data_IF_173043288331
#
_entry.id   IF_173043288331
#
_cell.length_a   1.000
_cell.length_b   1.000
_cell.length_c   1.000
_cell.angle_alpha   90.00
_cell.angle_beta   90.00
_cell.angle_gamma   90.00
#
_symmetry.space_group_name_H-M   'P 1'
#
loop_
_entity.id
_entity.type
_entity.pdbx_description
1 polymer ?
#
# COMPACT_ATOMS: atom_id res chain seq x y z
N UNK A 1 78.57 34.70 7.91
CA UNK A 1 77.34 34.82 6.81
C UNK A 1 76.85 33.76 7.73
N UNK A 2 75.10 33.78 8.33
CA UNK A 2 73.96 32.86 8.61
C UNK A 2 73.18 33.12 7.34
N UNK A 3 72.84 32.26 6.46
CA UNK A 3 71.66 32.10 5.98
C UNK A 3 70.64 32.17 6.58
N UNK A 4 69.22 32.61 6.63
CA UNK A 4 68.13 32.39 7.09
C UNK A 4 67.02 31.44 6.18
N UNK A 5 66.83 30.75 6.59
CA UNK A 5 65.91 30.10 5.74
C UNK A 5 63.97 30.27 6.23
N UNK A 6 63.97 31.16 4.88
CA UNK A 6 61.99 31.47 5.30
C UNK A 6 61.85 30.05 4.58
N UNK A 7 60.47 29.19 5.87
CA UNK A 7 60.23 28.11 5.40
C UNK A 7 58.55 28.83 4.78
N UNK A 8 58.23 29.16 3.98
CA UNK A 8 56.46 29.40 2.74
C UNK A 8 55.77 28.11 3.05
N UNK A 9 55.19 27.99 4.42
CA UNK A 9 54.07 27.34 4.83
C UNK A 9 52.63 27.67 3.69
N UNK A 10 52.74 27.16 2.60
CA UNK A 10 51.63 27.07 1.36
C UNK A 10 50.23 26.42 1.81
N UNK A 11 49.45 27.11 2.78
CA UNK A 11 48.38 26.36 3.62
C UNK A 11 47.33 25.83 1.85
N UNK A 12 47.17 25.30 1.38
CA UNK A 12 46.02 24.68 0.66
C UNK A 12 44.27 24.87 1.22
N UNK A 13 44.02 26.20 0.96
CA UNK A 13 42.45 25.87 1.60
C UNK A 13 41.46 25.20 0.00
N UNK A 14 41.42 23.79 0.39
CA UNK A 14 40.61 23.19 -0.69
C UNK A 14 39.19 24.12 -0.38
N UNK A 15 38.65 24.26 -1.16
CA UNK A 15 37.48 24.43 -1.36
C UNK A 15 36.46 23.36 -0.82
N UNK A 16 35.59 23.24 0.35
CA UNK A 16 34.93 22.40 0.62
C UNK A 16 33.41 22.54 -0.14
N UNK A 17 33.95 21.82 -1.40
CA UNK A 17 32.28 21.80 -2.13
C UNK A 17 31.55 20.85 -1.13
N UNK A 18 30.66 21.78 -0.66
CA UNK A 18 29.09 21.27 -0.14
C UNK A 18 28.80 21.32 -1.25
N UNK A 19 28.24 19.35 -1.39
CA UNK A 19 27.76 18.88 -1.92
C UNK A 19 26.20 19.28 -1.58
N UNK A 20 25.15 19.91 -2.10
CA UNK A 20 24.06 19.81 -2.26
C UNK A 20 23.27 18.55 -1.59
N UNK A 21 22.80 17.89 -0.92
CA UNK A 21 22.18 17.09 -0.42
C UNK A 21 21.02 16.64 -1.65
N UNK A 22 20.31 16.56 -2.72
CA UNK A 22 19.01 15.84 -3.32
C UNK A 22 18.36 15.96 -2.57
N UNK A 23 17.28 16.63 -2.34
CA UNK A 23 16.21 16.26 -1.56
C UNK A 23 15.19 15.58 -2.52
N UNK A 24 14.39 14.59 -2.32
CA UNK A 24 13.45 14.45 -2.77
C UNK A 24 11.80 15.44 -2.17
N UNK A 25 11.05 15.58 -3.08
CA UNK A 25 10.24 16.90 -2.95
C UNK A 25 8.54 16.17 -3.38
N UNK A 26 7.96 15.99 -2.43
CA UNK A 26 6.50 15.00 -2.87
C UNK A 26 5.99 16.37 -3.55
N UNK A 27 4.17 15.65 -4.03
CA UNK A 27 3.14 16.45 -4.14
C UNK A 27 2.65 17.32 -3.74
N UNK A 28 2.91 17.09 -2.11
CA UNK A 28 2.28 18.19 -0.69
C UNK A 28 3.16 19.13 -0.54
N UNK A 29 4.74 18.52 -1.24
CA UNK A 29 5.70 19.67 -0.63
C UNK A 29 6.09 19.82 0.45
N UNK A 30 6.09 18.48 1.02
CA UNK A 30 7.08 17.39 2.08
C UNK A 30 8.51 17.61 1.18
N UNK A 31 9.97 17.47 1.86
CA UNK A 31 11.09 17.48 1.71
C UNK A 31 11.57 17.06 2.40
N UNK A 32 12.37 14.95 1.64
CA UNK A 32 12.59 14.08 2.38
C UNK A 32 14.11 14.09 1.83
N UNK A 33 15.19 13.87 3.40
CA UNK A 33 16.19 13.20 2.97
C UNK A 33 16.07 12.02 2.43
N UNK A 34 17.24 11.58 2.14
CA UNK A 34 17.67 10.16 1.82
C UNK A 34 17.13 9.27 2.82
N UNK A 35 17.80 9.31 4.14
CA UNK A 35 17.40 8.97 5.28
C UNK A 35 15.55 8.23 5.52
N UNK A 36 14.96 9.81 5.32
CA UNK A 36 13.60 10.02 5.42
C UNK A 36 12.66 8.97 4.52
N UNK A 37 13.53 9.09 3.36
CA UNK A 37 12.78 8.45 1.82
C UNK A 37 12.97 7.12 2.20
N UNK A 38 14.45 6.33 2.33
CA UNK A 38 14.86 5.18 2.56
C UNK A 38 13.99 4.44 4.16
N UNK A 39 13.70 5.05 5.01
CA UNK A 39 12.57 4.51 6.04
C UNK A 39 11.07 4.48 5.36
N UNK A 40 10.61 5.45 4.77
CA UNK A 40 9.36 5.14 4.23
C UNK A 40 9.60 3.94 3.59
N UNK A 41 10.70 3.57 2.53
CA UNK A 41 10.42 2.33 1.84
C UNK A 41 10.81 1.02 2.43
N UNK A 42 11.29 1.18 3.83
CA UNK A 42 11.44 0.22 4.89
C UNK A 42 10.17 -0.12 5.61
N UNK A 43 9.51 1.13 5.96
CA UNK A 43 7.85 0.76 5.91
C UNK A 43 6.90 0.27 5.24
N UNK A 44 7.09 -0.05 3.89
CA UNK A 44 6.79 -0.73 3.45
C UNK A 44 5.59 0.32 2.36
N UNK A 45 6.01 1.89 2.22
CA UNK A 45 5.02 2.66 1.26
C UNK A 45 5.86 2.44 0.02
N UNK A 46 5.07 2.52 -1.53
CA UNK A 46 5.61 3.04 -2.48
C UNK A 46 6.12 4.24 -2.87
N UNK A 47 6.63 3.69 -4.06
CA UNK A 47 6.95 5.73 -4.52
C UNK A 47 5.59 6.67 -4.53
N UNK A 48 4.68 5.81 -5.38
CA UNK A 48 3.25 6.31 -5.30
C UNK A 48 2.57 7.15 -3.82
N UNK A 49 2.95 5.97 -2.74
CA UNK A 49 2.24 6.25 -1.42
C UNK A 49 3.28 7.62 -0.82
N UNK A 50 4.43 7.24 -1.44
CA UNK A 50 5.46 8.63 -0.79
C UNK A 50 5.22 9.55 -1.28
N UNK A 51 4.93 10.06 -2.74
CA UNK A 51 4.58 11.05 -3.87
C UNK A 51 3.41 11.64 -3.06
N UNK A 52 2.30 10.93 -2.58
CA UNK A 52 1.41 11.72 -2.26
C UNK A 52 1.25 11.58 -0.66
N UNK A 53 1.98 11.47 0.37
CA UNK A 53 2.13 11.26 1.70
C UNK A 53 1.56 12.75 2.09
N UNK A 54 1.05 12.92 3.18
CA UNK A 54 0.51 13.76 3.68
C UNK A 54 1.69 14.15 4.20
N UNK A 55 1.60 15.38 4.99
CA UNK A 55 2.61 16.25 6.03
C UNK A 55 2.72 15.23 7.61
N UNK A 56 1.32 15.26 7.82
CA UNK A 56 0.77 14.39 8.82
C UNK A 56 1.74 13.15 8.85
N UNK A 57 1.37 11.90 7.96
CA UNK A 57 1.85 10.56 7.47
C UNK A 57 3.47 10.74 7.82
N UNK A 58 3.62 11.89 6.94
CA UNK A 58 5.37 12.14 7.38
C UNK A 58 6.17 12.10 8.60
N UNK A 59 5.19 13.07 8.95
CA UNK A 59 5.98 13.44 10.22
C UNK A 59 5.93 12.21 11.61
N UNK A 60 4.67 11.28 11.31
CA UNK A 60 4.26 10.24 12.20
C UNK A 60 5.43 9.02 11.72
N UNK A 61 5.80 8.92 10.35
CA UNK A 61 7.02 8.19 10.01
C UNK A 61 8.34 8.15 10.23
N UNK A 62 8.34 9.58 9.87
CA UNK A 62 10.38 9.51 9.19
C UNK A 62 11.16 9.38 10.66
N UNK A 63 11.00 9.27 11.71
CA UNK A 63 11.99 8.76 12.95
C UNK A 63 11.72 7.41 13.24
N UNK A 64 11.10 6.45 12.84
CA UNK A 64 10.70 4.81 13.02
C UNK A 64 11.60 4.91 12.19
N UNK A 65 13.02 3.96 13.39
CA UNK A 65 13.85 2.56 12.80
C UNK A 65 12.93 1.46 12.47
N UNK A 66 13.35 1.34 11.13
CA UNK A 66 12.49 0.07 10.41
C UNK A 66 13.37 -0.27 9.22
N UNK A 67 13.09 -1.76 9.04
CA UNK A 67 13.48 -2.62 8.17
C UNK A 67 12.38 -3.18 7.52
N UNK A 68 12.23 -3.43 6.15
CA UNK A 68 11.49 -4.18 5.69
C UNK A 68 11.84 -5.31 5.53
N UNK A 69 11.13 -6.21 5.99
CA UNK A 69 11.26 -8.06 6.57
C UNK A 69 10.88 -8.84 5.52
N UNK A 70 9.26 -8.41 5.01
CA UNK A 70 8.88 -9.30 4.17
C UNK A 70 7.89 -8.49 2.94
N UNK A 71 8.07 -8.90 2.15
CA UNK A 71 6.71 -8.21 1.26
C UNK A 71 6.28 -9.29 -0.02
N UNK A 72 5.26 -9.35 -0.54
CA UNK A 72 4.34 -10.05 -1.17
C UNK A 72 3.70 -8.89 -2.02
N UNK A 73 3.55 -9.33 -3.33
CA UNK A 73 3.00 -8.14 -4.18
C UNK A 73 1.79 -9.02 -5.18
N UNK A 74 1.04 -8.97 -5.72
CA UNK A 74 0.15 -9.60 -6.78
C UNK A 74 -0.36 -8.44 -7.56
N UNK A 75 -1.21 -9.21 -8.74
CA UNK A 75 -0.78 -8.49 -9.94
C UNK A 75 -2.08 -8.66 -10.58
N UNK A 76 -2.81 -7.70 -10.88
CA UNK A 76 -4.45 -8.14 -11.53
C UNK A 76 -4.17 -7.41 -13.13
N UNK A 77 -5.11 -8.32 -13.94
CA UNK A 77 -5.32 -7.33 -15.48
C UNK A 77 -6.87 -7.64 -15.26
N UNK A 78 -7.63 -7.01 -15.92
CA UNK A 78 -8.71 -6.79 -16.88
C UNK A 78 -9.18 -7.30 -17.75
N UNK A 79 -9.78 -8.54 -18.04
CA UNK A 79 -10.23 -8.93 -19.68
C UNK A 79 -11.60 -8.45 -19.64
N UNK A 80 -11.75 -7.48 -20.57
CA UNK A 80 -13.34 -7.85 -21.32
C UNK A 80 -13.21 -8.23 -22.60
N UNK A 81 -14.49 -9.26 -22.96
CA UNK A 81 -15.06 -9.62 -24.01
C UNK A 81 -16.48 -8.94 -24.87
N UNK A 82 -15.98 -8.71 -25.79
CA UNK A 82 -17.34 -8.00 -27.38
C UNK A 82 -17.76 -8.89 -27.40
N UNK A 83 -19.20 -9.06 -28.25
CA UNK A 83 -19.69 -9.59 -28.99
C UNK A 83 -18.86 -9.47 -30.66
N UNK A 84 -19.68 -9.79 -31.22
CA UNK A 84 -19.69 -9.52 -32.78
C UNK A 84 -20.14 -7.93 -32.91
N UNK A 85 -21.21 -7.28 -32.22
CA UNK A 85 -21.89 -5.90 -32.37
C UNK A 85 -21.20 -4.76 -31.26
N UNK A 86 -19.95 -5.38 -30.18
CA UNK A 86 -19.19 -4.23 -29.94
C UNK A 86 -20.24 -4.39 -28.48
N UNK A 87 -20.67 -5.13 -28.04
CA UNK A 87 -21.82 -5.29 -26.95
C UNK A 87 -20.64 -5.80 -26.00
N UNK A 88 -20.44 -5.47 -24.70
CA UNK A 88 -19.91 -6.40 -23.75
C UNK A 88 -20.36 -7.89 -23.09
N UNK A 89 -19.66 -8.75 -23.68
CA UNK A 89 -20.41 -10.24 -23.04
C UNK A 89 -19.66 -10.21 -21.36
N UNK A 90 -18.62 -10.13 -21.13
CA UNK A 90 -17.99 -10.31 -19.73
C UNK A 90 -17.09 -9.52 -19.54
N UNK A 91 -16.76 -8.69 -18.12
CA UNK A 91 -15.86 -8.30 -17.55
C UNK A 91 -15.60 -9.59 -16.35
N UNK A 92 -13.77 -9.65 -16.33
CA UNK A 92 -13.50 -10.63 -15.56
C UNK A 92 -11.98 -9.94 -15.17
N UNK A 93 -11.79 -10.27 -13.84
CA UNK A 93 -10.42 -10.25 -13.25
C UNK A 93 -9.32 -11.65 -13.58
N UNK A 94 -8.19 -11.37 -13.91
CA UNK A 94 -7.29 -12.49 -13.81
C UNK A 94 -6.00 -12.06 -13.31
N UNK A 95 -5.06 -12.46 -12.10
CA UNK A 95 -3.84 -12.17 -11.78
C UNK A 95 -2.96 -13.24 -12.85
N UNK A 96 -2.01 -12.39 -13.09
CA UNK A 96 -0.66 -12.34 -13.94
C UNK A 96 0.71 -12.02 -13.18
N UNK A 97 1.98 -12.72 -13.57
CA UNK A 97 3.12 -12.35 -13.57
C UNK A 97 3.25 -10.26 -13.35
N UNK A 98 4.49 -9.68 -12.82
CA UNK A 98 4.89 -8.41 -12.81
C UNK A 98 4.94 -8.17 -14.32
N UNK A 99 5.86 -9.17 -15.11
CA UNK A 99 5.87 -9.03 -16.52
C UNK A 99 5.04 -8.45 -17.07
N UNK A 100 3.98 -9.45 -17.14
CA UNK A 100 2.69 -9.34 -17.74
C UNK A 100 2.01 -8.22 -17.70
N UNK A 101 2.35 -7.68 -15.94
CA UNK A 101 1.46 -6.68 -15.50
C UNK A 101 2.01 -5.50 -16.67
N UNK A 102 3.31 -4.72 -16.50
CA UNK A 102 4.03 -4.12 -16.51
C UNK A 102 3.99 -4.18 -18.24
N UNK A 103 3.62 -4.84 -19.12
CA UNK A 103 3.70 -5.00 -20.75
C UNK A 103 2.96 -4.00 -21.21
N UNK A 104 1.98 -3.34 -20.73
CA UNK A 104 1.12 -2.13 -21.11
C UNK A 104 0.57 -2.61 -22.37
N UNK A 105 0.56 -3.80 -22.69
CA UNK A 105 -0.06 -4.53 -24.31
C UNK A 105 -1.49 -4.33 -23.74
N UNK A 106 -2.50 -3.45 -23.94
CA UNK A 106 -3.60 -3.62 -24.86
C UNK A 106 -3.78 -4.25 -25.41
N UNK A 107 -4.20 -6.14 -25.82
CA UNK A 107 -3.92 -6.79 -26.58
C UNK A 107 -5.40 -6.54 -27.55
N UNK A 108 -5.79 -6.18 -28.05
CA UNK A 108 -6.93 -6.22 -28.81
C UNK A 108 -6.68 -7.61 -29.95
N UNK A 109 -7.34 -8.45 -29.70
CA UNK A 109 -7.06 -9.55 -30.19
C UNK A 109 -8.62 -9.51 -31.16
N UNK A 110 -7.96 -9.97 -32.28
CA UNK A 110 -9.32 -9.26 -33.71
C UNK A 110 -11.07 -10.05 -33.08
N UNK A 111 -10.53 -10.76 -32.07
CA UNK A 111 -11.96 -11.59 -31.48
C UNK A 111 -12.97 -10.97 -30.48
N UNK A 112 -12.67 -9.72 -29.93
CA UNK A 112 -13.19 -8.74 -29.15
C UNK A 112 -12.87 -8.76 -27.61
N UNK A 113 -11.79 -9.31 -27.85
CA UNK A 113 -10.85 -9.22 -26.18
C UNK A 113 -9.59 -7.87 -26.14
N UNK A 114 -10.64 -7.44 -25.07
CA UNK A 114 -9.21 -6.39 -24.43
C UNK A 114 -8.99 -6.76 -23.33
N UNK A 115 -7.31 -7.00 -22.91
CA UNK A 115 -6.84 -6.94 -21.74
C UNK A 115 -6.01 -5.49 -21.40
N UNK A 116 -6.61 -5.66 -19.96
CA UNK A 116 -5.54 -3.79 -19.57
C UNK A 116 -5.04 -4.19 -18.15
N UNK A 117 -3.93 -3.65 -17.87
CA UNK A 117 -3.72 -3.48 -16.80
C UNK A 117 -4.50 -2.90 -15.54
N UNK A 118 -4.73 -3.71 -14.01
CA UNK A 118 -6.14 -3.58 -13.52
C UNK A 118 -5.67 -2.74 -12.56
N UNK A 119 -4.89 -3.86 -11.47
CA UNK A 119 -5.07 -3.27 -10.21
C UNK A 119 -3.88 -3.63 -9.52
N UNK A 120 -3.04 -3.51 -8.71
CA UNK A 120 -1.60 -4.32 -7.84
C UNK A 120 -2.11 -4.11 -6.21
N UNK A 121 -1.79 -5.24 -5.36
CA UNK A 121 -1.78 -5.54 -4.26
C UNK A 121 -0.92 -6.11 -3.64
N UNK A 122 -0.20 -4.92 -2.70
CA UNK A 122 1.08 -5.33 -2.12
C UNK A 122 0.76 -5.47 -0.32
N UNK A 123 1.34 -6.77 0.38
CA UNK A 123 1.14 -6.77 1.81
C UNK A 123 3.13 -6.92 2.45
N UNK A 124 2.92 -6.12 3.50
CA UNK A 124 3.94 -6.30 4.27
C UNK A 124 4.58 -6.40 5.45
N UNK A 125 5.18 -6.63 6.19
CA UNK A 125 6.04 -6.57 7.22
C UNK A 125 7.13 -6.12 7.62
N UNK A 126 7.10 -5.30 8.13
CA UNK A 126 8.77 -4.42 8.69
C UNK A 126 8.65 -4.23 9.94
N UNK A 127 9.85 -4.23 10.32
CA UNK A 127 10.17 -4.18 12.15
C UNK A 127 10.34 -2.15 12.59
N UNK A 128 9.47 -2.15 13.20
CA UNK A 128 9.32 -0.74 13.98
C UNK A 128 9.53 -0.65 15.47
N UNK A 129 11.24 -0.55 14.96
CA UNK A 129 11.95 -0.74 16.50
C UNK A 129 12.34 -2.25 17.11
N UNK A 130 11.33 -2.22 18.38
CA UNK A 130 10.87 -3.86 18.61
C UNK A 130 9.70 -4.36 18.64
N UNK A 131 8.72 -3.94 17.63
CA UNK A 131 7.69 -4.24 16.58
C UNK A 131 7.68 -4.54 15.92
N UNK A 132 6.71 -4.55 15.11
CA UNK A 132 6.26 -4.72 14.05
C UNK A 132 5.24 -4.06 13.13
N UNK A 133 4.89 -3.93 11.86
CA UNK A 133 4.20 -3.16 11.23
C UNK A 133 3.54 -4.01 9.78
N UNK A 134 2.47 -4.17 10.45
CA UNK A 134 1.74 -4.88 8.84
C UNK A 134 1.06 -4.19 7.70
N UNK A 135 1.04 -3.98 7.22
CA UNK A 135 0.45 -3.11 5.72
C UNK A 135 -0.11 -3.90 4.97
N UNK A 136 -1.06 -3.30 4.12
CA UNK A 136 -1.77 -3.76 2.75
C UNK A 136 -2.29 -2.67 2.14
N UNK A 137 -1.23 -2.41 0.77
CA UNK A 137 -1.79 -1.24 0.24
C UNK A 137 -2.34 -1.95 -1.75
N UNK A 138 -3.06 -0.92 -2.08
CA UNK A 138 -3.78 -1.74 -2.92
C UNK A 138 -3.78 -0.33 -4.01
N UNK A 139 -3.41 -0.58 -5.59
CA UNK A 139 -2.90 0.58 -6.64
C UNK A 139 -4.11 0.46 -7.84
N UNK A 140 -4.87 1.09 -8.01
CA UNK A 140 -5.48 1.12 -9.19
C UNK A 140 -4.86 1.56 -10.82
N UNK A 141 -4.27 1.02 -11.48
CA UNK A 141 -4.17 1.40 -12.73
C UNK A 141 -5.26 1.89 -13.31
N UNK A 142 -6.49 0.97 -13.61
CA UNK A 142 -7.43 1.45 -14.36
C UNK A 142 -8.49 1.44 -13.26
N UNK A 143 -9.50 2.26 -13.23
CA UNK A 143 -10.28 2.54 -12.37
C UNK A 143 -11.66 1.93 -12.56
N UNK A 144 -12.72 1.18 -11.32
CA UNK A 144 -13.51 0.18 -11.27
C UNK A 144 -14.70 0.67 -12.25
N UNK A 145 -15.43 0.24 -12.49
CA UNK A 145 -17.05 0.18 -13.16
C UNK A 145 -17.54 0.73 -11.70
N UNK A 146 -18.02 -0.07 -11.08
CA UNK A 146 -18.89 0.17 -10.28
C UNK A 146 -17.65 0.99 -9.17
N UNK A 147 -18.19 1.69 -8.22
CA UNK A 147 -17.64 2.96 -7.56
C UNK A 147 -18.59 3.11 -5.90
N UNK A 148 -18.76 2.29 -5.07
CA UNK A 148 -19.41 1.76 -3.85
C UNK A 148 -18.50 2.03 -2.70
N UNK A 149 -18.57 1.00 -1.82
CA UNK A 149 -17.50 0.83 -0.60
C UNK A 149 -16.98 -0.35 -0.54
N UNK A 150 -15.14 -0.31 -0.61
CA UNK A 150 -14.60 -1.50 -0.68
C UNK A 150 -14.33 -1.57 0.25
N UNK A 151 -13.59 -2.78 0.92
CA UNK A 151 -13.23 -3.48 2.07
C UNK A 151 -11.43 -3.68 2.09
N UNK A 152 -10.58 -3.15 2.78
CA UNK A 152 -9.00 -3.71 2.87
C UNK A 152 -8.88 -3.94 4.59
N UNK A 153 -7.60 -5.03 4.56
CA UNK A 153 -7.64 -5.37 6.09
C UNK A 153 -6.83 -6.04 5.78
N UNK A 154 -5.84 -6.25 7.10
CA UNK A 154 -5.16 -7.40 7.31
C UNK A 154 -4.84 -8.84 8.24
N UNK A 155 -5.08 -9.82 8.76
CA UNK A 155 -4.94 -10.73 9.47
C UNK A 155 -3.77 -10.85 9.73
N UNK A 156 -3.52 -11.09 10.86
CA UNK A 156 -2.71 -11.73 11.56
C UNK A 156 -2.26 -13.33 11.60
N UNK A 157 -2.05 -13.92 11.52
CA UNK A 157 -1.79 -15.23 11.81
C UNK A 157 -1.46 -15.73 13.57
N UNK A 158 -2.06 -16.09 14.21
CA UNK A 158 -2.15 -17.10 15.25
C UNK A 158 -2.16 -16.10 16.91
N UNK A 159 -2.34 -16.89 17.64
CA UNK A 159 -1.99 -15.91 19.32
C UNK A 159 -1.12 -15.22 20.02
N UNK A 160 0.51 -15.53 19.20
CA UNK A 160 1.53 -15.06 19.73
C UNK A 160 1.63 -14.04 19.31
N UNK A 161 1.10 -12.96 18.51
CA UNK A 161 0.88 -11.72 18.27
C UNK A 161 -0.57 -11.16 18.58
N UNK A 162 -0.62 -9.41 18.46
CA UNK A 162 -1.24 -8.80 18.67
C UNK A 162 -1.57 -7.59 18.02
N UNK A 163 -2.94 -7.15 17.69
CA UNK A 163 -2.66 -5.61 17.28
C UNK A 163 -2.63 -4.78 18.38
N UNK A 164 -1.55 -3.77 18.10
CA UNK A 164 -1.17 -2.37 19.36
C UNK A 164 -2.93 -1.57 19.56
N UNK A 165 -3.46 -1.52 20.31
CA UNK A 165 -4.63 -0.61 19.89
C UNK A 165 -4.67 0.69 19.92
N UNK A 166 -5.84 1.24 18.93
CA UNK A 166 -5.12 2.52 18.45
C UNK A 166 -4.42 2.85 17.05
N UNK A 167 -3.65 1.79 16.96
CA UNK A 167 -2.21 2.16 15.94
C UNK A 167 -2.80 1.68 14.51
N UNK A 168 -3.86 1.57 14.47
CA UNK A 168 -4.77 1.47 12.76
C UNK A 168 -4.88 2.76 12.19
N UNK A 169 -4.08 2.95 10.92
CA UNK A 169 -4.23 3.87 9.97
C UNK A 169 -4.54 3.64 8.96
N UNK A 170 -5.43 4.26 8.21
CA UNK A 170 -6.00 4.15 6.63
C UNK A 170 -5.71 5.24 5.95
N UNK A 171 -5.41 5.28 4.61
CA UNK A 171 -5.43 6.26 3.98
C UNK A 171 -5.47 5.98 2.52
N UNK A 172 -6.03 6.60 1.79
CA UNK A 172 -7.19 6.69 0.04
C UNK A 172 -6.34 7.75 -0.60
N UNK A 173 -5.55 7.87 -1.09
CA UNK A 173 -5.27 8.72 -2.54
C UNK A 173 -5.74 8.65 -3.94
N UNK A 174 -6.66 9.61 -4.80
CA UNK A 174 -6.82 9.73 -5.61
C UNK A 174 -6.75 11.25 -6.44
N UNK A 175 -6.22 10.84 -7.86
CA UNK A 175 -6.13 12.29 -8.80
C UNK A 175 -6.94 12.35 -9.82
N UNK A 176 -6.90 13.67 -9.95
CA UNK A 176 -8.38 13.63 -10.97
C UNK A 176 -7.71 15.08 -11.74
N UNK A 177 -7.31 14.40 -12.85
CA UNK A 177 -6.31 15.46 -13.64
C UNK A 177 -5.03 16.09 -12.75
N UNK A 178 -4.85 17.10 -12.31
CA UNK A 178 -2.99 17.42 -11.71
C UNK A 178 -3.42 17.69 -10.16
N UNK A 179 -4.63 17.51 -9.54
CA UNK A 179 -5.10 17.88 -8.59
C UNK A 179 -5.71 16.33 -7.47
N UNK A 180 -4.72 16.40 -6.97
CA UNK A 180 -4.48 14.93 -5.71
C UNK A 180 -5.05 15.22 -4.55
N UNK A 181 -5.88 14.30 -3.82
CA UNK A 181 -6.65 14.24 -2.67
C UNK A 181 -5.82 12.91 -1.93
N UNK A 182 -5.80 13.32 -0.80
CA UNK A 182 -5.14 12.63 0.32
C UNK A 182 -6.55 12.60 1.56
N UNK A 183 -6.89 11.33 1.77
CA UNK A 183 -8.38 11.32 2.83
C UNK A 183 -7.97 10.09 3.83
N UNK A 184 -8.35 10.11 4.92
CA UNK A 184 -8.35 9.11 5.64
C UNK A 184 -10.06 8.39 6.38
N UNK A 185 -10.64 8.78 5.46
CA UNK A 185 -12.10 8.89 5.84
C UNK A 185 -12.25 7.44 5.67
N UNK A 186 -13.37 6.54 6.83
CA UNK A 186 -13.16 5.53 6.51
C UNK A 186 -15.07 5.59 6.88
N UNK A 187 -15.77 4.36 6.54
CA UNK A 187 -17.19 4.41 6.81
C UNK A 187 -17.23 3.53 7.90
N UNK A 188 -16.54 2.59 7.93
CA UNK A 188 -17.06 1.23 9.53
C UNK A 188 -15.14 0.71 9.31
N UNK A 189 -14.73 0.20 10.82
CA UNK A 189 -13.49 -0.08 11.12
C UNK A 189 -13.99 -1.69 11.63
N UNK A 190 -13.41 -2.56 11.49
CA UNK A 190 -12.99 -3.93 12.00
C UNK A 190 -11.62 -3.85 12.65
N UNK A 191 -11.56 -4.33 14.12
CA UNK A 191 -10.51 -4.20 14.77
C UNK A 191 -10.32 -5.47 15.74
N UNK A 192 -9.93 -6.68 15.55
CA UNK A 192 -9.59 -7.78 16.82
C UNK A 192 -8.50 -7.62 16.95
N UNK A 193 -8.10 -8.69 17.82
CA UNK A 193 -6.83 -8.93 18.34
C UNK A 193 -5.76 -9.81 17.30
N UNK A 194 -6.82 -10.18 16.15
CA UNK A 194 -5.66 -11.06 15.43
C UNK A 194 -6.10 -10.68 13.49
N UNK A 195 -6.71 -9.15 13.52
CA UNK A 195 -6.84 -8.67 12.49
C UNK A 195 -7.61 -7.22 12.26
N UNK A 196 -7.27 -6.26 11.42
CA UNK A 196 -7.84 -5.08 11.59
C UNK A 196 -7.97 -4.36 9.90
N UNK A 197 -8.93 -3.93 9.45
CA UNK A 197 -9.19 -3.85 8.35
C UNK A 197 -10.60 -2.37 8.05
N UNK A 198 -11.04 -2.09 7.45
CA UNK A 198 -11.44 -0.65 7.19
C UNK A 198 -12.50 -0.94 5.40
N UNK A 199 -14.02 -0.51 6.37
CA UNK A 199 -14.72 -0.42 4.66
C UNK A 199 -14.72 1.46 4.09
N UNK A 200 -14.72 1.86 3.06
CA UNK A 200 -14.27 3.28 2.46
C UNK A 200 -14.66 2.96 1.49
N UNK A 201 -15.20 4.24 0.86
CA UNK A 201 -16.27 4.91 -0.54
C UNK A 201 -14.70 5.30 -1.44
N UNK A 202 -14.78 4.68 -2.42
CA UNK A 202 -14.59 4.88 -3.88
C UNK A 202 -14.65 5.97 -4.43
N UNK A 203 -14.07 7.26 -4.66
CA UNK A 203 -14.77 8.52 -5.14
C UNK A 203 -15.30 8.29 -6.37
N UNK A 204 -15.99 8.57 -6.81
CA UNK A 204 -17.24 8.68 -8.00
C UNK A 204 -16.77 9.56 -8.76
N UNK A 205 -15.83 10.44 -9.05
CA UNK A 205 -15.46 11.45 -9.95
C UNK A 205 -15.07 10.17 -11.38
N UNK A 206 -15.77 10.26 -12.20
CA UNK A 206 -14.78 9.56 -13.89
C UNK A 206 -13.54 10.11 -14.19
N UNK A 207 -13.39 11.14 -13.84
CA UNK A 207 -11.89 11.40 -14.51
C UNK A 207 -10.46 11.60 -13.41
N UNK A 208 -11.37 9.97 -12.75
CA UNK A 208 -9.78 9.75 -11.65
C UNK A 208 -9.02 9.28 -12.53
N UNK A 209 -7.60 9.97 -12.82
CA UNK A 209 -6.44 9.02 -12.99
C UNK A 209 -5.58 8.35 -12.35
N UNK A 210 -5.67 8.55 -11.08
CA UNK A 210 -4.87 7.27 -10.13
C UNK A 210 -5.72 7.85 -8.72
N UNK A 211 -5.69 5.73 -8.31
CA UNK A 211 -6.43 5.44 -6.82
C UNK A 211 -5.13 4.74 -6.43
N UNK A 212 -4.98 4.89 -5.31
CA UNK A 212 -4.20 4.31 -4.36
C UNK A 212 -5.19 4.18 -2.70
N UNK A 213 -4.91 3.01 -2.53
CA UNK A 213 -5.61 2.78 -0.82
C UNK A 213 -4.47 1.84 0.07
N UNK A 214 -4.40 2.15 1.39
CA UNK A 214 -3.50 1.41 2.57
C UNK A 214 -4.53 1.41 3.92
N UNK A 215 -3.87 0.33 4.19
CA UNK A 215 -4.01 0.34 6.10
C UNK A 215 -3.21 -0.50 6.18
N UNK A 216 -2.61 0.36 8.11
CA UNK A 216 -1.23 -0.89 8.59
C UNK A 216 -1.89 -0.44 9.45
N UNK A 217 -1.32 -1.32 10.84
CA UNK A 217 -0.81 -1.39 12.01
C UNK A 217 0.25 -1.63 13.05
N UNK A 218 0.52 -1.61 13.96
CA UNK A 218 1.52 -1.90 14.78
C UNK A 218 1.04 -3.54 15.40
N UNK A 219 2.27 -3.78 15.03
CA UNK A 219 1.58 -5.45 16.01
C UNK A 219 2.81 -5.85 17.09
N UNK A 220 2.25 -6.11 18.27
CA UNK A 220 3.36 -6.45 19.56
C UNK A 220 3.13 -7.94 19.95
N UNK A 221 4.12 -8.34 20.63
CA UNK A 221 4.06 -9.39 20.85
C UNK A 221 3.11 -10.37 22.10
N UNK A 222 2.31 -10.98 22.18
CA UNK A 222 1.98 -11.56 22.89
C UNK A 222 1.82 -13.20 23.73
N UNK A 223 3.04 -12.90 23.40
CA UNK A 223 3.48 -14.49 24.53
C UNK A 223 5.18 -13.77 24.94
N UNK A 224 5.74 -14.81 25.87
CA UNK A 224 7.42 -14.67 26.30
C UNK A 224 7.90 -15.70 25.46
N UNK A 225 7.63 -17.05 24.62
CA UNK A 225 8.21 -17.45 23.80
C UNK A 225 8.54 -16.86 22.71
N UNK A 226 9.98 -17.28 22.11
CA UNK A 226 10.31 -17.17 20.71
C UNK A 226 9.15 -17.14 19.71
N UNK A 227 9.02 -16.05 18.74
CA UNK A 227 8.59 -16.52 17.81
C UNK A 227 9.45 -16.50 16.50
N UNK A 228 9.54 -17.75 15.58
CA UNK A 228 9.94 -17.96 14.93
C UNK A 228 9.26 -17.92 13.01
N UNK A 229 8.19 -17.25 13.28
CA UNK A 229 7.39 -17.08 11.51
C UNK A 229 5.98 -16.21 12.13
N UNK A 230 5.79 -15.78 11.11
CA UNK A 230 4.72 -14.76 11.55
C UNK A 230 4.14 -14.86 10.33
N UNK A 231 2.63 -14.22 9.44
CA UNK A 231 2.09 -14.48 8.10
C UNK A 231 1.26 -13.06 8.74
N UNK A 232 1.31 -12.30 7.59
CA UNK A 232 0.40 -11.11 7.46
C UNK A 232 -0.34 -11.28 6.32
N UNK A 233 -1.72 -11.73 6.37
CA UNK A 233 -2.77 -12.18 5.31
C UNK A 233 -3.74 -10.15 4.68
N UNK A 234 -2.87 -10.03 4.54
CA UNK A 234 -3.64 -8.23 3.68
C UNK A 234 -4.42 -9.29 2.55
N UNK A 235 -5.73 -8.08 2.73
CA UNK A 235 -6.70 -8.79 1.84
C UNK A 235 -7.40 -7.46 1.42
N UNK A 236 -8.04 -7.68 -0.10
CA UNK A 236 -9.20 -6.93 -0.48
C UNK A 236 -10.51 -7.11 -0.96
N UNK A 237 -11.50 -6.64 -1.07
CA UNK A 237 -12.32 -6.76 -1.54
C UNK A 237 -13.30 -5.85 -2.56
N UNK A 238 -13.65 -5.72 -3.77
CA UNK A 238 -14.17 -4.70 -4.15
C UNK A 238 -15.56 -5.31 -4.16
N UNK A 239 -16.77 -4.41 -4.71
CA UNK A 239 -18.15 -4.15 -4.56
C UNK A 239 -18.38 -4.01 -6.07
N UNK A 240 -18.99 -5.17 -6.28
CA UNK A 240 -19.30 -5.64 -8.10
C UNK A 240 -20.95 -4.88 -8.26
N UNK A 241 -21.54 -4.42 -6.87
CA UNK A 241 -22.57 -3.76 -7.16
C UNK A 241 -22.89 -2.40 -6.00
N UNK A 242 -23.82 -1.57 -6.56
CA UNK A 242 -24.02 -0.68 -5.02
C UNK A 242 -23.92 -1.16 -3.85
N UNK A 243 -23.61 -1.07 -3.04
CA UNK A 243 -23.46 -0.87 -1.48
C UNK A 243 -24.09 0.31 -0.61
N UNK A 244 -24.96 -0.27 0.24
CA UNK A 244 -24.96 1.29 1.17
C UNK A 244 -24.01 1.39 2.57
N UNK A 245 -24.00 2.48 2.94
CA UNK A 245 -22.61 2.67 3.91
C UNK A 245 -23.07 1.69 5.35
N UNK A 246 -24.53 1.41 5.38
CA UNK A 246 -24.74 0.77 6.50
C UNK A 246 -24.76 -1.32 6.24
N UNK A 247 -24.70 -1.25 4.80
CA UNK A 247 -24.60 -2.90 4.75
C UNK A 247 -23.04 -3.04 4.34
N UNK A 248 -22.02 -2.05 4.14
CA UNK A 248 -20.66 -1.78 4.02
C UNK A 248 -20.04 -2.00 5.59
N UNK A 249 -20.64 -1.99 6.74
CA UNK A 249 -20.30 -2.55 7.57
C UNK A 249 -20.72 -3.74 8.35
N UNK A 250 -20.81 -4.73 7.47
CA UNK A 250 -20.85 -6.50 7.47
C UNK A 250 -19.75 -7.17 7.29
N UNK A 251 -18.61 -6.94 8.13
CA UNK A 251 -17.01 -7.39 7.76
C UNK A 251 -16.67 -7.76 9.05
N UNK A 252 -16.01 -8.22 9.00
CA UNK A 252 -15.17 -8.52 10.35
C UNK A 252 -13.60 -8.98 9.59
N UNK A 253 -12.47 -8.88 10.35
CA UNK A 253 -10.71 -9.06 9.99
C UNK A 253 -10.63 -9.70 11.27
N UNK A 254 -10.04 -11.00 10.92
CA UNK A 254 -9.28 -12.27 12.23
C UNK A 254 -8.03 -12.91 11.68
N UNK A 255 -7.92 -13.52 12.09
CA UNK A 255 -6.42 -14.56 11.73
C UNK A 255 -6.88 -15.05 10.15
N UNK A 256 -7.37 -15.31 9.80
CA UNK A 256 -8.38 -15.80 8.57
C UNK A 256 -8.12 -14.61 7.47
N UNK A 257 -7.98 -13.35 7.66
CA UNK A 257 -8.35 -12.35 6.92
C UNK A 257 -9.75 -11.21 6.93
N UNK A 258 -9.74 -10.73 6.10
CA UNK A 258 -11.33 -10.62 5.92
C UNK A 258 -12.62 -11.68 5.23
N UNK A 259 -13.54 -11.68 6.25
CA UNK A 259 -14.59 -12.10 6.34
C UNK A 259 -16.36 -11.18 6.13
N UNK A 260 -16.82 -11.58 5.34
CA UNK A 260 -18.24 -10.87 4.68
C UNK A 260 -18.92 -11.76 5.27
N UNK A 261 -20.00 -10.67 5.73
CA UNK A 261 -21.51 -11.68 6.61
C UNK A 261 -22.30 -11.94 4.97
N UNK A 262 -23.12 -13.40 5.34
CA UNK A 262 -23.85 -13.64 4.42
C UNK A 262 -24.69 -12.47 3.47
N UNK A 263 -25.35 -11.73 4.35
CA UNK A 263 -26.32 -10.89 3.50
C UNK A 263 -25.38 -9.54 2.68
N UNK A 264 -24.56 -9.59 2.68
CA UNK A 264 -23.52 -8.65 2.03
C UNK A 264 -22.38 -9.45 0.64
N UNK A 265 -21.73 -10.79 1.09
CA UNK A 265 -21.08 -11.64 0.41
C UNK A 265 -21.63 -11.29 -1.08
N UNK A 266 -22.62 -11.64 -1.80
CA UNK A 266 -22.97 -11.22 -2.94
C UNK A 266 -22.91 -10.53 -3.74
N UNK A 267 -22.41 -9.03 -3.08
CA UNK A 267 -22.39 -8.18 -3.62
C UNK A 267 -20.98 -7.51 -3.74
N UNK A 268 -19.80 -8.17 -3.25
CA UNK A 268 -18.53 -8.29 -3.71
C UNK A 268 -18.12 -9.42 -4.37
N UNK A 269 -16.66 -8.84 -5.35
CA UNK A 269 -16.11 -10.06 -6.21
C UNK A 269 -15.13 -10.92 -4.77
N UNK A 270 -14.83 -12.02 -5.27
CA UNK A 270 -13.78 -12.98 -4.81
C UNK A 270 -12.85 -11.78 -3.83
N UNK A 271 -12.49 -12.35 -2.74
CA UNK A 271 -11.49 -11.97 -1.70
C UNK A 271 -10.36 -11.94 -2.38
N UNK A 272 -9.11 -10.89 -2.64
CA UNK A 272 -8.06 -10.49 -2.76
C UNK A 272 -6.88 -10.78 -2.15
N UNK A 273 -5.94 -11.70 -2.04
CA UNK A 273 -4.82 -12.69 -0.96
C UNK A 273 -3.47 -12.18 -1.33
N UNK A 274 -2.73 -11.08 -0.58
CA UNK A 274 -1.81 -11.47 -0.75
C UNK A 274 -0.79 -11.27 0.67
N UNK A 275 -0.34 -13.20 1.16
CA UNK A 275 0.84 -13.57 2.17
C UNK A 275 1.94 -13.08 2.50
N UNK A 276 2.21 -12.55 3.10
CA UNK A 276 3.54 -11.74 3.85
C UNK A 276 4.14 -12.75 4.22
N UNK A 277 5.22 -13.19 4.28
CA UNK A 277 5.98 -14.84 5.48
C UNK A 277 6.83 -13.72 6.15
N UNK A 278 7.17 -13.65 7.13
CA UNK A 278 8.36 -13.37 8.27
C UNK A 278 8.71 -14.39 8.69
N UNK A 279 10.13 -14.50 8.44
CA UNK A 279 10.64 -15.88 9.45
C UNK A 279 11.68 -15.12 10.31
N UNK A 280 12.21 -15.56 10.95
CA UNK A 280 13.22 -14.78 11.88
C UNK A 280 13.39 -15.28 13.66
N UNK A 281 13.28 -14.82 14.37
CA UNK A 281 13.45 -14.91 15.83
C UNK A 281 13.33 -13.95 16.92
N UNK A 282 12.03 -13.31 17.35
CA UNK A 282 11.40 -11.91 17.62
C UNK A 282 11.20 -12.78 19.43
#
# INVERSE_FOLDING_TARGET
MKRKFIILLLVFILPVVAFAEEKYVNYYGVEFSEEDYSTMVELGFSEDEIYYMSVEEYNNNRNIDATLEATTTRYFINIIRYDSTGRMISDSEMEVNEEEYNSETISMYGNGLVETTYKKMTTTISTTGSNYRYKVSLLWKKMPATRSYDIIGVGIEGSKVRISGGSMVFNQNYCISNSCTNTNTINSSSTSSSGGGVSFKLPTSTSITSLSSYVYFTVIKNTSSTITSMNAYGDYSHATSTVSASAAQGFYVDEGGIDLEEVIISRYDSIDRATATWSGSW
#
